data_IF_209017237648
#
_entry.id   IF_209017237648
#
_cell.length_a   1.000
_cell.length_b   1.000
_cell.length_c   1.000
_cell.angle_alpha   90.00
_cell.angle_beta   90.00
_cell.angle_gamma   90.00
#
_symmetry.space_group_name_H-M   'P 1'
#
loop_
_entity.id
_entity.type
_entity.pdbx_description
1 polymer ?
#
# COMPACT_ATOMS: atom_id res chain seq x y z
N UNK A 1 -16.23 -25.45 -4.30
CA UNK A 1 -14.90 -26.27 -3.65
C UNK A 1 -14.52 -27.85 -3.73
N UNK A 2 -14.16 -28.27 -4.52
CA UNK A 2 -14.11 -29.76 -4.04
C UNK A 2 -12.96 -30.21 -3.37
N UNK A 3 -13.18 -30.28 -2.34
CA UNK A 3 -12.88 -31.20 -0.76
C UNK A 3 -12.10 -31.95 -1.52
N UNK A 4 -10.40 -32.13 -1.31
CA UNK A 4 -9.98 -33.41 -1.80
C UNK A 4 -10.00 -34.89 -1.02
N UNK A 5 -10.01 -34.81 -2.17
CA UNK A 5 -10.42 -36.79 -1.80
C UNK A 5 -9.59 -37.68 -0.77
N UNK A 6 -8.52 -37.15 -1.07
CA UNK A 6 -7.72 -38.04 0.09
C UNK A 6 -7.46 -37.10 1.52
N UNK A 7 -6.96 -38.15 2.44
CA UNK A 7 -7.14 -37.88 4.07
C UNK A 7 -6.03 -36.36 4.20
N UNK A 8 -4.91 -37.03 3.50
CA UNK A 8 -3.87 -36.42 3.44
C UNK A 8 -3.81 -34.88 2.89
N UNK A 9 -4.99 -34.26 1.83
CA UNK A 9 -4.61 -33.42 1.78
C UNK A 9 -5.80 -32.69 2.56
N UNK A 10 -6.89 -32.85 2.67
CA UNK A 10 -7.83 -32.66 3.32
C UNK A 10 -7.11 -31.79 5.02
N UNK A 11 -6.61 -32.84 5.60
CA UNK A 11 -5.40 -32.60 7.12
C UNK A 11 -4.33 -31.63 6.55
N UNK A 12 -3.70 -31.49 5.05
CA UNK A 12 -3.25 -30.01 5.25
C UNK A 12 -3.70 -28.89 4.79
N UNK A 13 -5.04 -28.78 4.51
CA UNK A 13 -5.54 -28.04 4.18
C UNK A 13 -6.62 -26.99 5.29
N UNK A 14 -6.76 -28.20 6.30
CA UNK A 14 -7.16 -27.45 7.97
C UNK A 14 -5.67 -27.27 8.62
N UNK A 15 -4.74 -27.29 8.09
CA UNK A 15 -3.40 -27.17 8.70
C UNK A 15 -3.00 -25.83 7.93
N UNK A 16 -3.35 -25.14 6.80
CA UNK A 16 -3.05 -24.12 6.19
C UNK A 16 -4.47 -23.10 6.54
N UNK A 17 -5.64 -23.67 7.03
CA UNK A 17 -6.78 -23.20 7.53
C UNK A 17 -6.77 -22.39 8.90
N UNK A 18 -5.96 -23.53 9.38
CA UNK A 18 -6.08 -23.17 11.01
C UNK A 18 -4.29 -22.20 11.40
N UNK A 19 -3.51 -22.23 10.52
CA UNK A 19 -2.24 -21.53 10.39
C UNK A 19 -3.13 -20.06 10.34
N UNK A 20 -3.90 -19.65 9.10
CA UNK A 20 -4.60 -18.83 8.57
C UNK A 20 -4.98 -17.91 10.04
N UNK A 21 -5.95 -18.56 10.45
CA UNK A 21 -6.83 -17.85 11.47
C UNK A 21 -5.92 -17.62 12.57
N UNK A 22 -5.43 -18.95 13.19
CA UNK A 22 -4.09 -18.24 14.29
C UNK A 22 -3.24 -16.72 13.90
N UNK A 23 -2.60 -16.68 13.00
CA UNK A 23 -2.60 -15.59 12.92
C UNK A 23 -3.14 -14.16 11.77
N UNK A 24 -4.03 -14.34 11.06
CA UNK A 24 -5.24 -12.71 11.06
C UNK A 24 -5.67 -12.82 12.35
N UNK A 25 -6.93 -14.01 12.75
CA UNK A 25 -7.92 -13.72 13.65
C UNK A 25 -6.85 -13.06 15.00
N UNK A 26 -5.84 -13.95 15.42
CA UNK A 26 -5.35 -13.23 16.80
C UNK A 26 -5.39 -11.87 16.74
N UNK A 27 -4.16 -11.60 15.92
CA UNK A 27 -3.76 -9.93 16.27
C UNK A 27 -4.71 -8.96 16.13
N UNK A 28 -6.30 -9.27 15.33
CA UNK A 28 -7.28 -8.66 15.24
C UNK A 28 -8.12 -8.83 15.96
N UNK A 29 -8.04 -9.79 16.50
CA UNK A 29 -9.29 -9.83 17.86
C UNK A 29 -8.08 -9.26 19.65
N UNK A 30 -6.60 -9.00 19.74
CA UNK A 30 -5.29 -8.47 20.18
C UNK A 30 -6.15 -7.09 20.25
N UNK A 31 -5.90 -6.62 18.90
CA UNK A 31 -5.74 -5.15 18.78
C UNK A 31 -7.73 -4.58 19.11
N UNK A 32 -8.60 -5.19 18.61
CA UNK A 32 -10.20 -4.89 18.93
C UNK A 32 -10.22 -5.09 20.79
N UNK A 33 -9.65 -6.48 21.34
CA UNK A 33 -9.39 -6.42 23.10
C UNK A 33 -8.71 -4.92 23.44
N UNK A 34 -7.62 -4.69 23.56
CA UNK A 34 -7.03 -3.16 23.21
C UNK A 34 -7.38 -2.33 23.18
N UNK A 35 -8.57 -1.71 22.26
CA UNK A 35 -9.11 -0.90 21.79
C UNK A 35 -10.15 -0.80 23.23
N UNK A 36 -10.69 -1.54 23.88
CA UNK A 36 -11.79 -1.84 24.99
C UNK A 36 -11.18 -2.02 26.39
N UNK A 37 -9.78 -2.00 26.13
CA UNK A 37 -9.01 -2.48 27.80
C UNK A 37 -7.43 -1.59 28.19
N UNK A 38 -7.47 -1.05 29.22
CA UNK A 38 -6.17 -0.51 29.56
C UNK A 38 -5.04 -1.16 29.75
N UNK A 39 -3.91 -1.14 29.60
CA UNK A 39 -2.76 -1.84 30.13
C UNK A 39 -2.39 -3.20 30.65
N UNK A 40 -3.32 -2.84 32.01
CA UNK A 40 -4.18 -3.57 33.25
C UNK A 40 -4.62 -4.38 32.80
N UNK A 41 -5.29 -4.47 31.55
CA UNK A 41 -6.56 -5.61 31.48
C UNK A 41 -7.79 -5.59 31.66
N UNK A 42 -7.76 -3.92 32.19
CA UNK A 42 -9.37 -3.70 32.59
C UNK A 42 -10.30 -3.05 31.28
N UNK A 43 -11.22 -3.10 31.48
CA UNK A 43 -12.30 -2.76 30.07
C UNK A 43 -12.23 -1.19 30.74
N UNK A 44 -12.31 -0.67 29.75
CA UNK A 44 -12.16 0.95 29.25
C UNK A 44 -12.32 1.46 27.89
N UNK A 45 -13.32 2.66 28.27
CA UNK A 45 -13.71 2.79 26.68
C UNK A 45 -12.58 4.30 25.96
N UNK A 46 -12.00 4.87 27.30
CA UNK A 46 -10.98 5.81 26.93
C UNK A 46 -10.48 5.92 25.61
N UNK A 47 -9.97 5.12 25.63
CA UNK A 47 -8.92 4.30 24.48
C UNK A 47 -9.35 4.95 22.90
N UNK A 48 -10.92 4.21 22.91
CA UNK A 48 -12.15 4.13 22.02
C UNK A 48 -12.38 5.58 21.57
N UNK A 49 -12.85 6.49 23.21
CA UNK A 49 -12.73 7.68 22.70
C UNK A 49 -11.71 8.96 22.75
N UNK A 50 -10.84 8.78 23.28
CA UNK A 50 -9.76 9.73 22.70
C UNK A 50 -8.95 9.52 21.58
N UNK A 51 -9.47 8.22 20.22
CA UNK A 51 -9.44 8.19 19.24
C UNK A 51 -10.36 9.31 18.49
N UNK A 52 -11.26 9.30 18.50
CA UNK A 52 -12.40 10.26 18.16
C UNK A 52 -12.41 11.86 18.17
N UNK A 53 -11.67 12.19 19.71
CA UNK A 53 -11.45 13.09 20.08
C UNK A 53 -10.07 14.04 19.90
N UNK A 54 -8.98 12.80 19.55
CA UNK A 54 -7.75 13.18 19.08
C UNK A 54 -8.12 14.09 17.51
N UNK A 55 -7.73 15.09 17.66
CA UNK A 55 -7.12 16.13 16.19
C UNK A 55 -5.97 15.59 15.38
N UNK A 56 -4.99 14.44 16.09
CA UNK A 56 -4.27 13.64 15.43
C UNK A 56 -4.71 12.44 14.64
N UNK A 57 -5.04 12.10 15.37
CA UNK A 57 -5.55 10.64 15.00
C UNK A 57 -6.41 11.05 14.24
N UNK A 58 -7.79 11.76 14.13
CA UNK A 58 -8.61 11.85 13.06
C UNK A 58 -7.99 12.62 11.68
N UNK A 59 -6.82 13.70 11.51
CA UNK A 59 -6.23 13.84 10.73
C UNK A 59 -5.14 12.88 9.79
N UNK A 60 -4.16 12.17 10.68
CA UNK A 60 -3.90 11.04 10.29
C UNK A 60 -4.81 10.05 9.42
N UNK A 61 -6.13 9.98 10.03
CA UNK A 61 -6.93 8.78 9.14
C UNK A 61 -7.59 9.44 7.88
N UNK A 62 -8.57 10.40 7.75
CA UNK A 62 -7.83 11.63 6.82
C UNK A 62 -7.46 11.72 5.71
N UNK A 63 -6.04 12.04 6.13
CA UNK A 63 -5.20 12.50 4.92
C UNK A 63 -4.31 10.70 4.26
N UNK A 64 -4.50 9.79 5.28
CA UNK A 64 -4.65 8.53 4.69
C UNK A 64 -5.68 8.20 3.62
N UNK A 65 -7.55 8.15 4.29
CA UNK A 65 -7.97 8.00 3.25
C UNK A 65 -7.77 8.99 1.95
N UNK A 66 -7.39 10.11 1.86
CA UNK A 66 -7.58 11.04 1.21
C UNK A 66 -6.72 10.32 0.09
N UNK A 67 -5.38 10.19 0.48
CA UNK A 67 -4.25 9.87 -0.30
C UNK A 67 -4.78 8.83 -1.05
N UNK A 68 -5.16 7.60 -0.14
CA UNK A 68 -5.43 6.03 -0.88
C UNK A 68 -6.46 6.56 -2.25
N UNK A 69 -7.09 7.13 -1.52
CA UNK A 69 -8.26 7.56 -2.73
C UNK A 69 -7.50 8.20 -4.60
N UNK A 70 -6.84 9.61 -3.85
CA UNK A 70 -6.48 9.82 -4.95
C UNK A 70 -5.28 9.38 -5.75
N UNK A 71 -4.56 7.91 -5.18
CA UNK A 71 -3.49 7.23 -5.47
C UNK A 71 -4.21 6.28 -6.69
N UNK A 72 -5.64 5.86 -6.23
CA UNK A 72 -6.23 4.75 -6.80
C UNK A 72 -6.95 5.80 -8.30
N UNK A 73 -7.31 6.65 -7.78
CA UNK A 73 -7.92 7.31 -9.11
C UNK A 73 -6.33 7.97 -10.25
N UNK A 74 -5.93 8.48 -9.28
CA UNK A 74 -4.26 8.80 -10.55
C UNK A 74 -3.67 7.46 -11.30
N UNK A 75 -3.69 6.35 -10.36
CA UNK A 75 -2.74 5.15 -11.10
C UNK A 75 -4.15 4.97 -11.75
N UNK A 76 -5.11 4.48 -11.81
CA UNK A 76 -6.01 3.73 -12.47
C UNK A 76 -6.25 4.71 -13.96
N UNK A 77 -6.34 5.69 -13.88
CA UNK A 77 -6.21 7.06 -15.40
C UNK A 77 -5.17 6.79 -15.86
N UNK A 78 -3.85 6.37 -15.87
CA UNK A 78 -2.90 6.32 -16.14
C UNK A 78 -2.42 4.81 -16.85
N UNK A 79 -3.17 4.07 -15.79
CA UNK A 79 -2.93 2.67 -15.84
C UNK A 79 -3.91 2.43 -16.85
N UNK A 80 -4.85 2.54 -17.51
CA UNK A 80 -6.02 2.45 -18.01
C UNK A 80 -6.00 2.52 -19.59
N UNK A 81 -4.78 4.55 -19.35
CA UNK A 81 -4.44 4.96 -20.79
C UNK A 81 -3.08 4.11 -21.16
N UNK A 82 -2.49 3.83 -20.63
CA UNK A 82 -0.98 3.02 -20.68
C UNK A 82 -1.44 1.65 -21.37
N UNK A 83 -2.53 0.73 -20.67
CA UNK A 83 -2.98 -0.02 -20.89
C UNK A 83 -4.02 -0.28 -22.61
N UNK A 84 -4.64 1.02 -22.71
CA UNK A 84 -5.10 0.91 -23.76
C UNK A 84 -4.84 1.25 -24.93
N UNK A 85 -3.20 2.00 -25.01
CA UNK A 85 -2.31 2.85 -25.97
C UNK A 85 -1.91 0.92 -26.47
N UNK A 86 -0.97 0.64 -25.39
CA UNK A 86 -0.05 -0.71 -25.50
C UNK A 86 -0.94 -1.98 -26.04
N UNK A 87 -2.57 -2.13 -25.83
CA UNK A 87 -3.60 -2.95 -26.94
C UNK A 87 -4.18 -2.23 -27.87
N UNK A 88 -4.55 -0.97 -28.29
CA UNK A 88 -5.13 -0.57 -28.91
C UNK A 88 -4.44 -0.10 -29.90
N UNK A 89 -2.67 0.42 -30.05
CA UNK A 89 -2.70 1.09 -30.78
C UNK A 89 -1.27 0.08 -30.86
N UNK A 90 -0.67 -0.19 -32.20
CA UNK A 90 1.10 -0.20 -32.74
C UNK A 90 2.03 0.99 -33.28
N UNK A 91 2.74 1.30 -32.51
CA UNK A 91 3.75 2.10 -32.50
C UNK A 91 5.28 1.80 -32.55
N UNK A 92 6.19 2.61 -33.22
CA UNK A 92 7.81 2.35 -33.19
C UNK A 92 7.93 2.08 -31.71
N UNK A 93 8.82 1.38 -31.30
CA UNK A 93 9.47 1.40 -29.58
C UNK A 93 7.87 0.72 -28.79
N UNK A 94 7.01 0.17 -29.47
CA UNK A 94 5.98 -0.46 -28.19
C UNK A 94 6.78 -0.99 -27.45
N UNK A 95 7.24 -2.32 -27.54
CA UNK A 95 8.25 -3.10 -26.65
C UNK A 95 8.95 -2.59 -25.64
N UNK A 96 10.05 -1.53 -26.01
CA UNK A 96 10.81 -0.78 -25.10
C UNK A 96 9.88 0.13 -24.78
N UNK A 97 8.75 0.78 -24.23
CA UNK A 97 7.57 1.54 -23.93
C UNK A 97 7.13 0.39 -22.88
N UNK A 98 6.55 -1.16 -23.35
CA UNK A 98 5.86 -2.20 -22.66
C UNK A 98 6.86 -2.32 -21.25
N UNK A 99 8.31 -2.48 -21.81
CA UNK A 99 8.67 -2.52 -20.43
C UNK A 99 9.64 -1.69 -19.76
N UNK A 100 9.56 -0.52 -20.02
CA UNK A 100 9.61 0.85 -19.09
C UNK A 100 8.37 1.04 -18.27
N UNK A 101 7.21 0.37 -18.44
CA UNK A 101 6.19 0.61 -17.58
C UNK A 101 6.27 -0.76 -16.58
N UNK A 102 7.04 -1.92 -16.82
CA UNK A 102 7.04 -2.85 -15.85
C UNK A 102 8.17 -3.18 -14.92
N UNK A 103 9.30 -2.11 -15.59
CA UNK A 103 10.59 -1.62 -14.98
C UNK A 103 9.91 -1.42 -13.09
N UNK A 104 9.53 -0.74 -13.12
CA UNK A 104 9.02 -0.35 -11.75
C UNK A 104 8.96 -1.49 -10.39
N UNK A 105 7.58 -2.55 -11.16
CA UNK A 105 7.14 -3.67 -10.68
C UNK A 105 8.14 -4.65 -9.83
N UNK A 106 9.49 -4.93 -10.97
CA UNK A 106 11.06 -5.48 -10.96
C UNK A 106 11.69 -4.58 -10.05
N UNK A 107 11.59 -3.35 -9.83
CA UNK A 107 12.45 -3.07 -8.73
C UNK A 107 12.12 -2.72 -7.39
N UNK A 108 13.28 -3.50 -7.01
CA UNK A 108 12.97 -3.53 -5.18
C UNK A 108 11.67 -1.61 -4.77
N UNK A 109 11.09 -2.09 -4.04
CA UNK A 109 10.21 -0.84 -3.50
C UNK A 109 11.23 0.46 -3.07
N UNK A 110 12.19 0.08 -2.36
CA UNK A 110 13.43 1.24 -1.86
C UNK A 110 14.07 1.60 -2.68
N UNK A 111 14.08 1.58 -4.39
CA UNK A 111 15.18 1.70 -5.37
C UNK A 111 13.60 2.72 -5.83
N UNK A 112 12.44 2.63 -5.89
CA UNK A 112 11.58 3.95 -6.33
C UNK A 112 11.73 5.18 -5.06
N UNK A 113 11.67 4.65 -3.96
CA UNK A 113 11.67 5.76 -2.83
C UNK A 113 12.98 6.52 -3.27
N UNK A 114 14.60 6.37 -3.24
CA UNK A 114 15.33 6.51 -3.39
C UNK A 114 15.80 7.64 -4.39
N UNK A 115 15.42 6.90 -5.78
CA UNK A 115 15.14 7.58 -6.98
C UNK A 115 14.15 8.79 -7.01
N UNK A 116 13.38 9.02 -6.19
CA UNK A 116 12.26 10.10 -6.02
C UNK A 116 12.72 11.41 -5.28
N UNK A 117 13.63 10.45 -4.20
CA UNK A 117 15.01 11.34 -3.26
C UNK A 117 15.94 12.09 -3.93
N UNK A 118 16.34 11.14 -4.86
CA UNK A 118 17.57 12.15 -5.71
C UNK A 118 16.95 13.07 -6.91
N UNK A 119 15.61 12.23 -7.27
CA UNK A 119 15.10 13.33 -8.09
C UNK A 119 14.56 14.58 -7.38
N UNK A 120 13.91 14.55 -6.35
CA UNK A 120 13.16 16.05 -5.95
C UNK A 120 13.26 15.93 -4.08
N UNK A 121 14.27 15.61 -4.16
CA UNK A 121 14.67 15.92 -2.56
C UNK A 121 15.41 16.85 -2.69
N UNK A 122 16.06 17.64 -0.88
CA UNK A 122 16.64 19.34 -1.37
C UNK A 122 17.73 19.05 -1.99
N UNK A 123 18.40 18.49 -2.37
CA UNK A 123 19.64 18.45 -3.08
C UNK A 123 19.30 17.79 -4.51
N UNK A 124 18.20 17.34 -4.63
CA UNK A 124 18.13 16.50 -5.95
C UNK A 124 17.99 17.44 -7.14
N UNK A 125 18.12 16.81 -8.37
CA UNK A 125 18.69 17.08 -9.87
C UNK A 125 17.18 18.17 -10.22
N UNK A 126 16.27 18.15 -10.21
CA UNK A 126 14.96 18.95 -10.20
C UNK A 126 15.07 20.18 -9.38
N UNK A 127 15.19 20.25 -8.16
CA UNK A 127 15.61 21.22 -7.20
C UNK A 127 17.21 22.17 -7.77
N UNK A 128 17.72 21.42 -7.99
CA UNK A 128 19.51 21.97 -8.20
C UNK A 128 18.98 22.88 -9.39
N UNK A 129 18.43 22.16 -10.65
CA UNK A 129 18.00 22.94 -11.59
C UNK A 129 17.01 23.89 -11.90
N UNK A 130 16.37 23.92 -10.75
CA UNK A 130 15.15 25.08 -10.78
C UNK A 130 15.60 26.18 -9.83
N UNK A 131 16.60 26.01 -8.50
CA UNK A 131 17.55 27.12 -8.27
C UNK A 131 18.56 28.07 -9.06
N UNK A 132 18.93 27.29 -9.99
CA UNK A 132 19.85 27.43 -10.90
C UNK A 132 19.16 28.48 -12.04
N UNK A 133 18.06 28.30 -12.41
CA UNK A 133 17.32 28.80 -13.21
C UNK A 133 16.78 29.93 -12.33
N UNK A 134 15.95 30.23 -11.23
CA UNK A 134 15.70 31.27 -10.59
C UNK A 134 17.00 32.38 -10.03
N UNK A 135 18.18 31.94 -10.12
CA UNK A 135 19.52 32.52 -9.72
C UNK A 135 19.58 32.46 -8.14
N UNK A 136 19.17 31.77 -7.18
CA UNK A 136 18.97 31.26 -5.99
C UNK A 136 19.98 30.38 -5.53
#
# INVERSE_FOLDING_TARGET
MKLPRSPLAALGFALIWLFLIVFVFYPLTRIFYDAFTNEAGQFTLVNFFEFFTDSFYLRSLWKSLALGVAAVITTSIVGIAVAFLLIRYEFPGRNLFSYLTMLPLILPPLVGVLGFVFIFGRAGTVNVLLLDWFGL
#
